data_IF_432551276190
#
_entry.id   IF_432551276190
#
_cell.length_a   1.000
_cell.length_b   1.000
_cell.length_c   1.000
_cell.angle_alpha   90.00
_cell.angle_beta   90.00
_cell.angle_gamma   90.00
#
_symmetry.space_group_name_H-M   'P 1'
#
loop_
_entity.id
_entity.type
_entity.pdbx_description
1 polymer ?
#
# COMPACT_ATOMS: atom_id res chain seq x y z
N UNK A 1 -26.02 3.29 22.71
CA UNK A 1 -24.74 2.99 21.95
C UNK A 1 -23.95 2.36 22.97
N UNK A 2 -23.33 1.29 22.57
CA UNK A 2 -21.91 0.59 23.57
C UNK A 2 -21.02 1.37 23.51
N UNK A 3 -20.36 1.21 24.93
CA UNK A 3 -19.41 2.12 25.32
C UNK A 3 -17.77 1.54 24.23
N UNK A 4 -17.57 0.84 23.87
CA UNK A 4 -16.81 0.00 22.62
C UNK A 4 -17.26 0.64 21.81
N UNK A 5 -18.00 1.22 21.27
CA UNK A 5 -18.91 1.62 20.21
C UNK A 5 -18.37 3.40 19.54
N UNK A 6 -18.28 3.95 21.05
CA UNK A 6 -17.73 5.73 21.19
C UNK A 6 -15.92 5.28 21.31
N UNK A 7 -15.34 4.40 21.84
CA UNK A 7 -13.89 4.41 21.74
C UNK A 7 -13.58 4.51 20.60
N UNK A 8 -13.49 2.87 19.65
CA UNK A 8 -13.50 3.02 18.15
C UNK A 8 -13.68 4.52 17.65
N UNK A 9 -14.46 5.09 17.23
CA UNK A 9 -14.90 6.03 16.84
C UNK A 9 -14.04 7.79 17.40
N UNK A 10 -13.81 7.72 18.30
CA UNK A 10 -13.01 8.93 19.02
C UNK A 10 -11.61 8.58 18.30
N UNK A 11 -11.14 7.30 18.99
CA UNK A 11 -9.79 7.47 18.68
C UNK A 11 -9.77 7.06 16.93
N UNK A 12 -10.75 6.95 15.93
CA UNK A 12 -10.48 7.29 14.92
C UNK A 12 -10.26 8.41 14.41
N UNK A 13 -11.30 9.56 15.16
CA UNK A 13 -11.09 10.44 14.83
C UNK A 13 -9.98 11.44 15.25
N UNK A 14 -9.44 11.18 16.59
CA UNK A 14 -8.10 11.83 17.22
C UNK A 14 -6.78 11.03 16.19
N UNK A 15 -6.81 9.81 15.45
CA UNK A 15 -5.77 9.31 14.27
C UNK A 15 -5.74 10.17 12.94
N UNK A 16 -6.95 10.56 12.81
CA UNK A 16 -7.51 10.88 11.52
C UNK A 16 -6.82 13.06 11.17
N UNK A 17 -7.30 13.26 12.92
CA UNK A 17 -6.52 14.68 12.97
C UNK A 17 -5.31 14.74 13.08
N UNK A 18 -4.08 13.71 13.35
CA UNK A 18 -2.88 13.83 13.72
C UNK A 18 -1.86 13.39 12.33
N UNK A 19 -1.13 14.68 11.69
CA UNK A 19 -0.27 14.64 10.92
C UNK A 19 0.54 13.75 10.55
N UNK A 20 1.19 13.42 9.29
CA UNK A 20 2.16 11.77 9.23
C UNK A 20 3.39 11.79 9.67
N UNK A 21 3.39 12.57 10.23
CA UNK A 21 4.78 12.99 11.36
C UNK A 21 4.78 11.99 12.88
N UNK A 22 3.36 12.86 13.54
CA UNK A 22 2.86 12.46 14.41
C UNK A 22 3.00 10.93 14.22
N UNK A 23 1.72 10.85 13.50
CA UNK A 23 1.53 9.02 13.10
C UNK A 23 2.35 8.19 13.76
N UNK A 24 3.45 8.23 12.80
CA UNK A 24 4.98 7.76 12.89
C UNK A 24 5.71 7.36 14.61
N UNK A 25 5.02 8.62 15.17
CA UNK A 25 5.59 8.31 16.66
C UNK A 25 5.54 6.94 17.05
N UNK A 26 3.91 6.64 17.38
CA UNK A 26 2.98 5.96 17.70
C UNK A 26 3.52 4.58 16.41
N UNK A 27 3.24 4.56 15.53
CA UNK A 27 3.78 3.62 14.66
C UNK A 27 5.13 3.33 13.63
N UNK A 28 5.93 2.94 14.73
CA UNK A 28 7.55 3.67 14.51
C UNK A 28 8.20 2.52 13.43
N UNK A 29 7.20 0.89 13.36
CA UNK A 29 7.74 0.09 12.04
C UNK A 29 6.51 0.16 10.44
N UNK A 30 7.20 0.97 9.60
CA UNK A 30 6.54 1.27 8.95
C UNK A 30 7.29 1.05 7.12
N UNK A 31 7.25 0.94 5.85
CA UNK A 31 7.46 1.27 4.70
C UNK A 31 6.79 2.54 4.58
N UNK A 32 7.57 3.30 3.97
CA UNK A 32 7.07 4.70 3.00
C UNK A 32 6.60 3.86 1.59
N UNK A 33 5.54 4.80 1.27
CA UNK A 33 5.31 4.52 -0.21
C UNK A 33 6.21 5.02 -1.21
N UNK A 34 7.28 5.81 -1.14
CA UNK A 34 8.26 6.45 -1.76
C UNK A 34 9.24 4.92 -1.87
N UNK A 35 9.44 4.35 -1.17
CA UNK A 35 10.50 3.37 -1.18
C UNK A 35 10.12 1.85 -1.85
N UNK A 36 8.80 1.66 -2.30
CA UNK A 36 8.17 0.89 -3.28
C UNK A 36 8.37 0.99 -4.61
N UNK A 37 9.24 0.35 -5.81
CA UNK A 37 9.57 0.63 -6.85
C UNK A 37 8.40 1.03 -7.83
N UNK A 38 8.07 1.52 -8.60
CA UNK A 38 6.64 1.57 -9.37
C UNK A 38 7.11 0.19 -10.55
N UNK A 39 6.04 -0.36 -11.14
CA UNK A 39 6.16 -1.23 -12.22
C UNK A 39 7.42 -0.58 -12.93
N UNK A 40 7.22 0.42 -13.48
CA UNK A 40 7.91 1.03 -14.24
C UNK A 40 9.86 0.62 -14.29
N UNK A 41 10.03 1.05 -12.30
CA UNK A 41 11.10 1.15 -12.35
C UNK A 41 11.49 0.12 -11.38
N UNK A 42 10.79 -1.08 -11.61
CA UNK A 42 11.01 -2.61 -11.12
C UNK A 42 12.30 -2.81 -11.91
N UNK A 43 13.29 -2.25 -11.02
CA UNK A 43 14.90 -3.06 -11.64
C UNK A 43 15.26 -4.49 -12.66
N UNK A 44 15.79 -4.89 -13.56
CA UNK A 44 15.22 -6.11 -14.39
C UNK A 44 15.53 -6.87 -13.33
N UNK A 45 15.83 -7.15 -12.39
CA UNK A 45 16.46 -8.58 -11.18
C UNK A 45 14.99 -9.39 -11.10
N UNK A 46 14.29 -9.68 -11.56
CA UNK A 46 13.65 -10.90 -11.72
C UNK A 46 13.08 -11.22 -13.51
N UNK A 47 14.48 -11.90 -13.58
CA UNK A 47 14.15 -12.51 -14.65
C UNK A 47 13.28 -13.98 -14.45
N UNK A 48 11.87 -13.58 -15.45
CA UNK A 48 11.10 -14.31 -15.88
C UNK A 48 10.24 -13.76 -16.69
N UNK A 49 10.67 -13.11 -17.81
CA UNK A 49 10.20 -13.50 -19.03
C UNK A 49 9.53 -14.85 -19.17
N UNK A 50 7.90 -14.48 -18.61
CA UNK A 50 6.97 -15.83 -19.17
C UNK A 50 6.88 -14.08 -19.94
N UNK A 51 7.50 -14.68 -20.84
CA UNK A 51 6.82 -14.49 -22.46
C UNK A 51 4.92 -14.84 -22.82
N UNK A 52 4.77 -14.28 -22.05
CA UNK A 52 2.84 -13.94 -22.94
C UNK A 52 3.00 -13.47 -23.97
N UNK A 53 3.15 -14.57 -25.08
CA UNK A 53 3.16 -14.55 -26.30
C UNK A 53 1.82 -13.78 -27.04
N UNK A 54 0.99 -12.86 -26.69
CA UNK A 54 -0.37 -12.37 -26.46
C UNK A 54 0.07 -10.56 -26.92
N UNK A 55 0.10 -10.26 -28.22
CA UNK A 55 -0.18 -8.89 -28.54
C UNK A 55 -0.95 -7.54 -27.92
N UNK A 56 -0.02 -7.84 -26.64
CA UNK A 56 -0.19 -6.55 -25.58
C UNK A 56 -0.28 -5.18 -26.69
N UNK A 57 -1.43 -4.93 -26.88
CA UNK A 57 -1.79 -3.80 -27.12
C UNK A 57 -0.76 -2.86 -26.29
N UNK A 58 -0.23 -1.56 -27.06
CA UNK A 58 0.70 -0.69 -26.48
C UNK A 58 0.31 -0.06 -25.08
N UNK A 59 1.13 -1.11 -23.92
CA UNK A 59 0.83 -0.94 -22.89
C UNK A 59 1.12 1.34 -22.28
N UNK A 60 -0.28 1.33 -22.08
CA UNK A 60 0.03 2.89 -21.82
C UNK A 60 1.29 3.09 -20.75
N UNK A 61 2.44 3.71 -21.31
CA UNK A 61 3.27 3.70 -20.31
C UNK A 61 3.09 4.43 -18.59
N UNK A 62 2.13 5.31 -19.13
CA UNK A 62 1.38 5.83 -17.51
C UNK A 62 1.15 5.04 -16.58
N UNK A 63 0.70 3.69 -16.93
CA UNK A 63 -0.15 2.79 -15.69
C UNK A 63 0.89 1.72 -15.28
N UNK A 64 2.15 1.84 -15.97
CA UNK A 64 3.14 1.33 -15.31
C UNK A 64 3.97 2.34 -14.55
N UNK A 65 3.78 3.61 -13.97
CA UNK A 65 4.33 4.68 -13.07
C UNK A 65 3.13 4.48 -11.88
N UNK A 66 1.67 3.70 -11.79
CA UNK A 66 0.78 3.42 -11.24
C UNK A 66 0.43 2.58 -10.63
N UNK A 67 1.00 1.72 -10.64
CA UNK A 67 0.95 0.22 -10.19
C UNK A 67 2.53 -0.78 -9.64
N UNK A 68 2.10 -1.10 -8.66
CA UNK A 68 3.64 -1.79 -8.72
C UNK A 68 3.57 -3.36 -7.77
N UNK A 69 4.49 -4.01 -8.07
CA UNK A 69 4.42 -5.86 -7.14
C UNK A 69 4.93 -5.52 -6.47
N UNK A 70 4.50 -5.99 -4.86
CA UNK A 70 5.56 -6.22 -3.76
C UNK A 70 5.44 -7.40 -2.91
N UNK A 71 6.40 -7.74 -2.33
CA UNK A 71 6.59 -9.06 -1.61
C UNK A 71 6.94 -8.88 -0.36
N UNK A 72 6.19 -8.72 0.77
CA UNK A 72 6.54 -8.65 1.89
C UNK A 72 5.23 -8.74 3.02
N UNK A 73 5.20 -8.29 4.11
CA UNK A 73 4.00 -7.91 5.01
C UNK A 73 3.69 -7.01 4.86
N UNK A 74 2.10 -7.02 4.25
CA UNK A 74 1.30 -5.46 4.07
C UNK A 74 0.83 -4.46 5.11
N UNK A 75 0.98 -5.05 6.53
CA UNK A 75 0.70 -4.44 7.38
C UNK A 75 1.90 -3.06 7.87
N UNK A 76 2.72 -3.57 7.60
CA UNK A 76 3.79 -2.69 7.11
C UNK A 76 3.85 -1.50 6.54
N UNK A 77 3.12 -1.26 5.92
CA UNK A 77 2.94 -0.55 4.00
C UNK A 77 2.17 1.00 4.90
N UNK A 78 3.22 2.17 4.70
CA UNK A 78 2.48 3.28 4.85
C UNK A 78 1.80 3.87 3.46
N UNK A 79 0.57 3.44 3.67
CA UNK A 79 -0.53 3.67 2.69
C UNK A 79 -1.43 4.01 3.21
N UNK A 80 -2.94 5.10 2.49
CA UNK A 80 -3.60 5.56 2.62
C UNK A 80 -4.98 4.50 2.92
N UNK A 81 -4.68 3.26 2.47
CA UNK A 81 -6.13 2.18 2.73
C UNK A 81 -4.88 0.66 1.88
N UNK A 82 -4.99 -0.43 2.86
CA UNK A 82 -4.38 -2.02 2.47
C UNK A 82 -5.98 -2.58 2.75
N UNK A 83 -6.43 -3.26 1.61
CA UNK A 83 -7.67 -4.20 1.36
C UNK A 83 -7.50 -5.06 2.98
N UNK A 84 -8.26 -6.40 3.15
CA UNK A 84 -8.32 -7.16 4.39
C UNK A 84 -9.44 -7.89 3.62
N UNK A 85 -8.22 -9.11 3.34
CA UNK A 85 -9.32 -10.85 3.10
C UNK A 85 -10.10 -11.33 4.59
N UNK A 86 -10.92 -10.59 4.95
CA UNK A 86 -11.72 -10.81 5.62
C UNK A 86 -13.07 -12.06 5.64
N UNK A 87 -13.45 -12.65 6.40
CA UNK A 87 -14.27 -13.59 6.94
C UNK A 87 -16.08 -12.74 6.81
N UNK A 88 -16.74 -13.07 6.01
CA UNK A 88 -17.98 -12.86 6.86
C UNK A 88 -19.36 -13.30 7.54
#
# INVERSE_FOLDING_TARGET
>A
MSRKKKEWRAEKERLLSLGKEDRRKECSNYLALEKIPTWRHRGSSSAEEEEDDRPVSPRPAHLCDKVSLYKGDITLLEVDAIVNAGKS
#
